data_IF_784011643690
#
_entry.id   IF_784011643690
#
_cell.length_a   1.000
_cell.length_b   1.000
_cell.length_c   1.000
_cell.angle_alpha   90.00
_cell.angle_beta   90.00
_cell.angle_gamma   90.00
#
_symmetry.space_group_name_H-M   'P 1'
#
loop_
_entity.id
_entity.type
_entity.pdbx_description
1 polymer ?
#
# COMPACT_ATOMS: atom_id res chain seq x y z
N UNK A 1 16.84 13.59 -14.45
CA UNK A 1 16.34 12.35 -13.81
C UNK A 1 15.75 11.66 -14.43
N UNK A 2 16.40 10.46 -14.78
CA UNK A 2 15.84 9.37 -15.81
C UNK A 2 14.17 9.24 -15.62
N UNK A 3 13.37 9.57 -16.58
CA UNK A 3 12.21 9.31 -16.65
C UNK A 3 11.86 7.61 -15.76
N UNK A 4 12.17 6.62 -15.62
CA UNK A 4 11.93 5.40 -15.19
C UNK A 4 12.16 5.50 -13.27
N UNK A 5 13.29 6.40 -13.28
CA UNK A 5 13.22 6.52 -11.78
C UNK A 5 12.38 7.39 -11.06
N UNK A 6 12.02 8.11 -11.60
CA UNK A 6 11.02 9.22 -11.40
C UNK A 6 9.40 8.32 -11.11
N UNK A 7 9.06 7.65 -12.10
CA UNK A 7 7.76 6.71 -11.85
C UNK A 7 7.57 5.99 -10.47
N UNK A 8 9.15 4.91 -10.85
CA UNK A 8 9.18 4.26 -9.33
C UNK A 8 9.06 5.14 -7.85
N UNK A 9 10.02 5.99 -7.94
CA UNK A 9 9.58 6.85 -6.62
C UNK A 9 8.33 7.44 -6.32
N UNK A 10 7.66 7.49 -7.36
CA UNK A 10 6.24 8.36 -7.57
C UNK A 10 5.21 6.95 -7.15
N UNK A 11 5.50 6.04 -7.20
CA UNK A 11 5.17 4.62 -7.15
C UNK A 11 5.27 4.23 -5.90
N UNK A 12 5.91 4.40 -5.59
CA UNK A 12 6.54 4.24 -3.71
C UNK A 12 5.77 4.68 -3.12
N UNK A 13 5.82 6.46 -3.51
CA UNK A 13 5.35 7.57 -2.43
C UNK A 13 3.89 7.15 -2.61
N UNK A 14 3.02 6.82 -3.50
CA UNK A 14 1.87 6.69 -3.87
C UNK A 14 0.88 5.43 -2.99
N UNK A 15 1.95 4.43 -3.14
CA UNK A 15 1.77 3.39 -2.12
C UNK A 15 1.95 3.81 -0.68
N UNK A 16 2.76 4.40 -0.46
CA UNK A 16 2.90 4.55 1.85
C UNK A 16 2.14 5.31 1.58
N UNK A 17 1.69 6.45 0.84
CA UNK A 17 0.12 7.15 0.80
C UNK A 17 -1.02 6.49 1.36
N UNK A 18 -1.28 5.56 0.67
CA UNK A 18 -2.22 4.23 0.33
C UNK A 18 -2.25 3.65 1.73
N UNK A 19 -1.15 2.91 2.11
CA UNK A 19 -0.57 2.24 3.54
C UNK A 19 -1.03 3.35 4.89
N UNK A 20 -0.70 4.60 4.60
CA UNK A 20 -0.80 5.12 5.75
C UNK A 20 -2.08 6.23 5.96
N UNK A 21 -2.85 5.80 5.10
CA UNK A 21 -3.95 6.42 4.67
C UNK A 21 -5.17 5.57 5.25
N UNK A 22 -4.61 4.25 5.35
CA UNK A 22 -5.37 3.04 5.93
C UNK A 22 -5.54 3.22 7.45
N UNK A 23 -4.44 3.18 8.01
CA UNK A 23 -4.54 2.82 9.24
C UNK A 23 -5.28 3.89 9.64
N UNK A 24 -5.72 4.92 10.10
CA UNK A 24 -6.48 5.87 10.67
C UNK A 24 -8.14 5.17 10.45
N UNK A 25 -8.73 4.21 9.55
CA UNK A 25 -9.63 4.28 9.22
C UNK A 25 -10.23 2.70 9.47
N UNK A 26 -9.19 2.00 9.10
CA UNK A 26 -9.29 0.39 9.15
C UNK A 26 -9.86 0.20 10.55
N UNK A 27 -9.86 0.68 12.15
CA UNK A 27 -10.14 0.51 13.10
C UNK A 27 -11.74 0.62 13.42
N UNK A 28 -12.10 1.62 12.42
CA UNK A 28 -13.73 2.01 12.21
C UNK A 28 -14.38 1.38 11.49
N UNK A 29 -13.90 1.03 10.31
CA UNK A 29 -14.38 0.48 9.17
C UNK A 29 -14.05 -1.11 9.93
N UNK A 30 -13.40 -2.06 10.76
CA UNK A 30 -13.81 -3.10 11.19
C UNK A 30 -15.05 -2.94 12.54
N UNK A 31 -14.93 -1.95 13.05
CA UNK A 31 -16.12 -1.80 14.09
C UNK A 31 -17.72 -1.65 13.43
N UNK A 32 -17.81 -1.11 12.18
CA UNK A 32 -18.66 -0.75 11.91
C UNK A 32 -19.80 -2.13 11.09
N UNK A 33 -18.89 -2.86 10.99
CA UNK A 33 -19.04 -4.50 9.72
C UNK A 33 -18.58 -5.54 11.00
N UNK A 34 -17.67 -5.44 11.93
CA UNK A 34 -18.45 -6.65 12.96
C UNK A 34 -19.30 -6.27 14.26
N UNK A 35 -19.31 -5.57 14.40
CA UNK A 35 -20.24 -4.76 15.48
C UNK A 35 -19.38 -5.33 17.21
N UNK A 36 -18.22 -5.70 17.24
CA UNK A 36 -17.11 -6.30 18.08
C UNK A 36 -16.32 -5.34 18.53
N UNK A 37 -16.21 -5.46 20.42
CA UNK A 37 -14.95 -4.99 20.48
C UNK A 37 -14.05 -5.08 20.64
N UNK A 38 -13.64 -6.60 20.16
CA UNK A 38 -12.10 -7.30 19.60
C UNK A 38 -12.20 -6.69 18.14
N UNK A 39 -11.30 -5.40 18.28
CA UNK A 39 -10.88 -4.53 16.65
C UNK A 39 -9.17 -5.14 16.51
N UNK A 40 -8.71 -5.20 17.43
CA UNK A 40 -7.51 -5.82 17.97
C UNK A 40 -7.10 -6.67 17.38
N UNK A 41 -7.81 -8.04 17.21
CA UNK A 41 -7.63 -9.64 16.85
C UNK A 41 -8.01 -9.38 15.48
N UNK A 42 -9.29 -8.64 14.74
CA UNK A 42 -9.30 -8.59 13.65
C UNK A 42 -7.79 -7.65 13.11
N UNK A 43 -7.89 -7.08 13.59
CA UNK A 43 -6.33 -6.38 12.98
C UNK A 43 -5.03 -6.96 12.79
N UNK A 44 -4.71 -7.85 14.03
CA UNK A 44 -4.19 -9.07 13.87
C UNK A 44 -4.69 -10.37 12.59
N UNK A 45 -5.82 -10.45 12.60
CA UNK A 45 -5.64 -11.10 11.70
C UNK A 45 -5.53 -10.82 10.22
N UNK A 46 -5.81 -9.39 9.62
CA UNK A 46 -6.10 -8.65 8.93
C UNK A 46 -4.11 -8.70 8.06
N UNK A 47 -3.69 -8.39 9.29
CA UNK A 47 -2.39 -8.19 9.34
C UNK A 47 -1.21 -9.57 8.53
N UNK A 48 -1.97 -10.35 9.80
CA UNK A 48 -1.38 -12.00 9.50
C UNK A 48 -1.48 -12.60 7.87
N UNK A 49 -3.07 -12.17 7.18
CA UNK A 49 -3.35 -12.62 6.40
C UNK A 49 -2.82 -11.72 4.73
N UNK A 50 -2.13 -10.30 5.35
CA UNK A 50 -1.90 -9.61 4.22
C UNK A 50 0.15 -10.18 4.01
N UNK A 51 0.37 -10.03 5.54
CA UNK A 51 2.09 -10.39 5.55
C UNK A 51 1.97 -12.34 4.61
N UNK A 52 0.72 -13.06 4.86
CA UNK A 52 0.83 -14.45 4.22
C UNK A 52 1.48 -14.42 2.91
N UNK A 53 -0.15 -13.78 2.54
CA UNK A 53 -0.03 -13.66 0.79
C UNK A 53 1.46 -13.09 0.54
N UNK A 54 1.69 -12.31 0.77
CA UNK A 54 2.51 -10.77 0.40
C UNK A 54 4.22 -12.33 0.62
N UNK A 55 4.28 -13.09 1.47
CA UNK A 55 5.54 -14.37 1.63
C UNK A 55 5.36 -15.25 0.59
N UNK A 56 4.20 -15.99 0.30
CA UNK A 56 3.96 -16.55 -0.82
C UNK A 56 4.19 -15.86 -2.35
N UNK A 57 3.70 -14.48 -2.53
CA UNK A 57 3.47 -13.92 -3.90
C UNK A 57 4.96 -13.17 -4.08
N UNK A 58 5.82 -12.47 -2.55
CA UNK A 58 6.49 -11.27 -3.27
C UNK A 58 7.71 -12.19 -4.07
N UNK A 59 7.74 -13.72 -3.98
CA UNK A 59 8.97 -14.09 -4.26
C UNK A 59 8.99 -14.80 -6.24
N UNK A 60 6.94 -14.56 -6.16
CA UNK A 60 6.73 -14.97 -7.66
C UNK A 60 6.43 -13.35 -8.26
N UNK A 61 6.06 -12.75 -7.81
CA UNK A 61 6.20 -11.17 -8.58
C UNK A 61 7.64 -10.77 -8.73
N UNK A 62 8.42 -11.20 -7.62
CA UNK A 62 10.39 -10.79 -7.93
C UNK A 62 10.78 -11.14 -9.37
N UNK A 63 10.34 -12.35 -9.49
CA UNK A 63 10.52 -13.10 -11.04
C UNK A 63 10.15 -12.66 -11.95
N UNK A 64 8.49 -12.90 -11.56
CA UNK A 64 7.87 -11.62 -13.32
C UNK A 64 8.60 -10.26 -13.31
N UNK A 65 9.15 -9.96 -12.08
CA UNK A 65 9.52 -8.78 -12.37
C UNK A 65 10.96 -8.57 -13.44
N UNK A 66 11.77 -9.74 -13.12
CA UNK A 66 13.19 -10.02 -13.48
C UNK A 66 12.69 -10.00 -14.98
N UNK A 67 11.73 -10.77 -15.34
CA UNK A 67 11.67 -11.24 -16.60
C UNK A 67 10.70 -10.07 -17.56
N UNK A 68 9.80 -9.62 -16.77
CA UNK A 68 8.52 -8.73 -17.73
C UNK A 68 9.19 -7.38 -17.70
N UNK A 69 10.18 -7.35 -16.76
CA UNK A 69 10.79 -5.91 -16.36
C UNK A 69 10.15 -5.30 -15.49
N UNK A 70 10.60 -4.13 -14.97
CA UNK A 70 10.42 -3.72 -13.06
C UNK A 70 9.05 -2.65 -13.06
N UNK A 71 8.76 -2.27 -14.45
CA UNK A 71 7.56 -1.23 -14.27
C UNK A 71 6.36 -1.78 -14.26
N UNK A 72 6.16 -2.61 -15.40
CA UNK A 72 4.60 -3.33 -15.39
C UNK A 72 4.24 -3.65 -14.05
N UNK A 73 5.43 -4.73 -13.38
CA UNK A 73 4.87 -5.30 -11.76
C UNK A 73 4.62 -4.10 -10.83
N UNK A 74 5.17 -3.36 -10.90
CA UNK A 74 5.33 -2.25 -9.86
C UNK A 74 3.57 -1.48 -10.18
N UNK A 75 2.76 -1.65 -11.43
CA UNK A 75 1.63 -0.74 -12.31
C UNK A 75 0.36 -2.16 -11.32
N UNK A 76 1.42 -3.42 -11.49
CA UNK A 76 0.15 -4.24 -10.89
C UNK A 76 0.01 -4.01 -9.62
N UNK A 77 1.11 -4.18 -8.64
CA UNK A 77 0.81 -3.80 -7.55
C UNK A 77 0.26 -2.74 -6.95
N UNK A 78 0.35 -1.63 -7.73
CA UNK A 78 -0.31 -0.12 -7.53
C UNK A 78 -1.71 -0.59 -7.82
N UNK A 79 -2.05 -1.21 -8.88
CA UNK A 79 -3.85 -1.55 -9.19
C UNK A 79 -4.20 -2.56 -8.24
N UNK A 80 -3.59 -3.73 -7.61
CA UNK A 80 -3.81 -4.56 -6.53
C UNK A 80 -4.30 -3.66 -5.22
N UNK A 81 -3.19 -2.74 -5.21
CA UNK A 81 -3.75 -1.76 -4.19
C UNK A 81 -5.03 -0.59 -4.09
N UNK A 82 -5.39 -0.12 -5.65
CA UNK A 82 -6.39 0.25 -5.85
C UNK A 82 -7.41 -0.34 -5.36
N UNK A 83 -7.73 -1.67 -6.33
CA UNK A 83 -8.86 -2.53 -5.96
C UNK A 83 -9.38 -2.70 -4.39
N UNK A 84 -8.39 -3.18 -3.66
CA UNK A 84 -7.99 -3.31 -2.51
C UNK A 84 -9.44 -2.50 -1.91
N UNK A 85 -8.28 -1.08 -2.01
CA UNK A 85 -8.94 0.29 -1.62
C UNK A 85 -10.44 0.55 -1.96
N UNK A 86 -11.10 0.04 -3.20
CA UNK A 86 -11.98 -0.25 -3.75
C UNK A 86 -13.19 -1.35 -3.02
N UNK A 87 -12.47 -2.06 -2.54
CA UNK A 87 -12.97 -3.24 -2.26
C UNK A 87 -13.72 -2.89 -0.40
N UNK A 88 -12.76 -2.21 -0.10
CA UNK A 88 -12.78 -1.79 1.51
C UNK A 88 -13.57 -0.46 1.85
N UNK A 89 -13.46 0.27 0.77
CA UNK A 89 -14.88 1.16 0.73
C UNK A 89 -16.02 1.37 0.94
N UNK A 90 -16.71 -0.47 0.15
CA UNK A 90 -17.72 -0.80 -0.01
C UNK A 90 -18.17 -1.88 0.39
N UNK A 91 -17.17 -2.27 1.66
CA UNK A 91 -17.32 -3.78 2.19
C UNK A 91 -18.50 -3.43 3.39
N UNK A 92 -19.43 -4.38 3.00
CA UNK A 92 -20.39 -4.11 3.96
C UNK A 92 -20.89 -5.11 4.74
N UNK A 93 -19.49 -6.28 4.76
CA UNK A 93 -18.75 -7.28 5.61
C UNK A 93 -17.69 -7.50 5.20
N UNK A 94 -17.26 -8.01 6.59
CA UNK A 94 -15.74 -8.99 7.07
C UNK A 94 -15.12 -9.45 5.94
N UNK A 95 -15.89 -10.27 5.65
CA UNK A 95 -14.76 -11.35 4.30
C UNK A 95 -14.38 -10.26 2.99
N UNK A 96 -15.12 -9.39 3.00
CA UNK A 96 -14.91 -8.47 1.78
C UNK A 96 -13.61 -7.28 2.04
N UNK A 97 -13.34 -7.22 3.70
CA UNK A 97 -11.94 -7.08 4.19
C UNK A 97 -11.14 -7.76 3.74
N UNK A 98 -11.43 -9.03 4.48
CA UNK A 98 -10.51 -10.02 4.31
C UNK A 98 -10.07 -10.55 2.32
N UNK A 99 -10.93 -10.18 1.97
CA UNK A 99 -10.43 -10.26 0.39
C UNK A 99 -9.29 -9.39 -0.14
N UNK A 100 -10.01 -8.23 0.36
CA UNK A 100 -9.29 -6.66 -0.08
C UNK A 100 -8.18 -6.77 0.49
N UNK A 101 -7.79 -7.78 1.40
CA UNK A 101 -6.36 -7.90 2.23
C UNK A 101 -5.48 -8.74 1.37
N UNK A 102 -6.37 -9.75 1.10
CA UNK A 102 -5.50 -10.81 0.11
C UNK A 102 -5.21 -10.63 -1.25
N UNK A 103 -5.71 -9.41 -1.67
CA UNK A 103 -5.62 -9.18 -2.75
C UNK A 103 -4.45 -7.89 -2.66
N UNK A 104 -4.36 -7.21 -1.72
CA UNK A 104 -3.18 -6.23 -1.30
C UNK A 104 -2.10 -7.38 -1.03
N UNK A 105 -1.85 -8.00 -0.41
CA UNK A 105 -0.45 -9.06 -0.24
C UNK A 105 -0.37 -9.55 -1.23
N UNK A 106 -1.56 -10.32 -1.93
CA UNK A 106 -1.03 -10.83 -3.21
C UNK A 106 -0.40 -9.70 -4.32
N UNK A 107 -0.57 -8.91 -4.77
CA UNK A 107 0.18 -8.00 -5.00
C UNK A 107 0.85 -6.96 -4.96
N UNK A 108 1.68 -7.54 -3.31
CA UNK A 108 2.58 -6.11 -2.90
C UNK A 108 4.29 -6.99 -3.32
N UNK A 109 4.77 -6.48 -4.32
CA UNK A 109 6.27 -6.73 -4.46
C UNK A 109 6.86 -5.18 -4.69
N UNK A 110 6.02 -4.12 -4.36
CA UNK A 110 6.76 -2.85 -4.32
C UNK A 110 8.36 -2.26 -3.52
N UNK A 111 8.10 -3.13 -2.46
CA UNK A 111 9.46 -2.85 -2.18
C UNK A 111 10.73 -4.07 -2.97
N UNK A 112 10.42 -5.07 -2.92
CA UNK A 112 10.98 -6.05 -3.30
C UNK A 112 11.54 -5.66 -4.80
N UNK A 113 10.68 -4.74 -5.77
CA UNK A 113 10.84 -4.89 -7.60
C UNK A 113 11.46 -3.48 -6.90
N UNK A 114 11.60 -2.16 -6.00
CA UNK A 114 11.55 -1.25 -5.73
C UNK A 114 13.61 -1.06 -5.89
N UNK A 115 13.92 -1.71 -4.27
CA UNK A 115 15.24 -2.18 -4.08
C UNK A 115 16.10 -3.40 -5.38
N UNK A 116 15.43 -3.78 -6.08
CA UNK A 116 16.33 -4.32 -7.30
C UNK A 116 16.18 -3.29 -7.96
N UNK A 117 15.21 -2.69 -8.53
CA UNK A 117 15.73 -1.68 -9.61
C UNK A 117 17.03 -0.54 -8.98
N UNK A 118 16.59 0.07 -8.13
CA UNK A 118 17.48 0.74 -7.36
C UNK A 118 19.29 0.07 -7.34
N UNK A 119 19.18 -1.24 -7.30
CA UNK A 119 20.38 -1.84 -7.65
C UNK A 119 21.01 -1.77 -8.65
N UNK A 120 20.10 -2.36 -9.63
CA UNK A 120 20.22 -2.69 -11.06
C UNK A 120 20.87 -1.19 -11.47
N UNK A 121 20.23 0.11 -11.13
CA UNK A 121 20.65 1.08 -12.05
C UNK A 121 22.11 1.62 -11.44
N UNK A 122 22.22 1.61 -9.95
CA UNK A 122 22.91 2.36 -9.35
C UNK A 122 24.49 2.08 -9.11
N UNK A 123 25.45 2.85 -9.64
CA UNK A 123 26.70 2.91 -9.32
C UNK A 123 26.86 2.48 -7.70
N UNK A 124 28.37 2.16 -7.29
CA UNK A 124 28.27 1.40 -6.08
C UNK A 124 28.25 2.98 -5.05
N UNK A 125 28.92 4.13 -5.33
CA UNK A 125 28.67 5.56 -4.87
C UNK A 125 27.82 6.12 -5.00
N UNK A 126 27.26 5.98 -6.05
CA UNK A 126 25.23 6.25 -5.76
C UNK A 126 24.22 5.60 -4.90
N UNK A 127 24.39 4.35 -4.70
CA UNK A 127 23.70 3.39 -4.12
C UNK A 127 22.93 3.76 -3.00
N UNK A 128 24.13 4.18 -2.06
CA UNK A 128 23.34 4.88 -0.50
C UNK A 128 22.66 6.20 -0.95
N UNK A 129 23.32 6.98 -1.61
CA UNK A 129 21.91 8.25 -1.90
C UNK A 129 20.85 7.77 -2.20
N UNK A 130 20.26 6.93 -3.66
CA UNK A 130 19.49 6.63 -4.23
C UNK A 130 18.29 5.23 -2.96
N UNK A 131 19.16 4.44 -2.08
CA UNK A 131 18.34 4.01 -1.21
C UNK A 131 17.63 4.93 -0.03
N UNK A 132 18.89 5.83 0.05
CA UNK A 132 18.28 7.22 1.14
C UNK A 132 16.84 7.87 0.24
N UNK A 133 16.78 8.22 -0.75
CA UNK A 133 15.49 9.00 -1.52
C UNK A 133 14.53 7.85 -1.96
N UNK A 134 14.92 6.74 -1.71
CA UNK A 134 13.90 5.67 -1.52
C UNK A 134 12.97 5.69 -0.41
N UNK A 135 13.64 5.69 1.25
CA UNK A 135 13.27 6.10 1.90
C UNK A 135 12.57 7.19 2.25
N UNK A 136 13.14 8.23 1.90
CA UNK A 136 13.00 9.42 2.03
C UNK A 136 11.33 9.90 1.04
N UNK A 137 11.39 8.98 0.33
CA UNK A 137 9.38 9.12 -0.63
C UNK A 137 8.59 7.87 0.37
N UNK A 138 8.96 6.95 0.67
CA UNK A 138 8.18 6.06 1.72
C UNK A 138 8.01 7.27 2.64
N UNK A 139 8.80 8.01 3.76
CA UNK A 139 8.14 8.77 4.33
C UNK A 139 7.44 9.56 3.99
N UNK A 140 7.93 10.24 3.23
CA UNK A 140 6.75 11.46 2.58
C UNK A 140 5.40 11.39 2.67
N UNK A 141 5.18 9.42 1.87
CA UNK A 141 3.80 9.24 1.59
C UNK A 141 3.55 8.50 3.08
N UNK A 142 4.02 8.02 3.92
CA UNK A 142 3.61 8.14 5.43
C UNK A 142 3.36 9.77 6.08
N UNK A 143 3.78 11.02 5.89
CA UNK A 143 3.31 12.18 6.05
C UNK A 143 2.17 12.78 5.12
N UNK A 144 1.89 12.05 4.15
CA UNK A 144 1.09 12.86 3.17
C UNK A 144 -0.57 11.90 3.67
N UNK A 145 -0.49 10.64 3.47
CA UNK A 145 -1.47 9.56 3.68
C UNK A 145 -2.20 10.18 5.26
N UNK A 146 -2.14 9.79 5.99
CA UNK A 146 -2.49 10.47 7.39
C UNK A 146 -3.43 11.74 7.56
N UNK A 147 -2.57 12.99 6.71
CA UNK A 147 -3.10 14.10 6.95
C UNK A 147 -4.07 13.98 5.75
N UNK A 148 -4.15 13.59 4.82
CA UNK A 148 -5.30 13.18 3.73
C UNK A 148 -6.20 12.88 4.24
N UNK A 149 -6.09 11.56 4.84
CA UNK A 149 -6.72 10.58 5.54
C UNK A 149 -8.18 11.13 6.64
N UNK A 150 -7.33 12.36 7.47
CA UNK A 150 -7.69 13.22 8.36
C UNK A 150 -8.66 14.52 7.55
N UNK A 151 -8.15 14.95 6.61
CA UNK A 151 -8.91 16.29 5.85
C UNK A 151 -10.35 16.09 5.17
N UNK A 152 -9.89 14.41 4.44
CA UNK A 152 -11.16 13.98 3.89
C UNK A 152 -12.21 13.61 4.61
N UNK A 153 -11.99 12.52 5.78
CA UNK A 153 -12.71 12.40 6.92
C UNK A 153 -13.56 13.75 7.45
N UNK A 154 -12.81 15.23 8.13
CA UNK A 154 -13.36 16.15 8.57
C UNK A 154 -14.41 17.01 7.29
N UNK A 155 -13.64 16.61 6.21
CA UNK A 155 -14.73 17.14 4.99
C UNK A 155 -16.31 16.16 4.63
N UNK A 156 -15.81 15.31 5.20
CA UNK A 156 -17.24 13.72 5.07
C UNK A 156 -18.35 13.97 6.14
N UNK A 157 -17.69 14.52 7.65
CA UNK A 157 -18.36 14.63 8.63
C UNK A 157 -18.73 16.48 8.74
N UNK A 158 -18.27 17.46 7.77
CA UNK A 158 -18.98 18.46 7.60
C UNK A 158 -20.17 18.60 6.68
N UNK A 159 -20.23 17.34 5.73
CA UNK A 159 -21.37 17.25 4.67
C UNK A 159 -22.61 16.56 5.24
N UNK A 160 -22.37 15.47 6.42
CA UNK A 160 -22.87 14.84 6.92
C UNK A 160 -23.69 15.86 7.87
N UNK A 161 -23.24 16.47 8.15
CA UNK A 161 -24.25 17.97 9.57
C UNK A 161 -24.99 18.94 8.89
N UNK A 162 -25.05 18.42 7.35
CA UNK A 162 -25.91 19.86 6.50
C UNK A 162 -26.99 19.24 6.03
N UNK A 163 -26.90 17.89 6.83
CA UNK A 163 -28.54 17.15 6.08
C UNK A 163 -29.04 16.90 7.80
#
# INVERSE_FOLDING_TARGET
MNKPLVVIFAAICLDAVGISLIFPILPRLLEDVTHSQDIASYIGIMTALYAAMQFVFAPVLGALSDSLGRRPVLLISLAGAAVNYLIMAFAPQLWMLLLGRAIAGLTSANASVATAYITDISSENERARRFGLLSAMFGMGFIVGPVLGGLLGDYWLALQLHF
#
